data_IF_160380006866
#
_entry.id   IF_160380006866
#
_cell.length_a   1.000
_cell.length_b   1.000
_cell.length_c   1.000
_cell.angle_alpha   90.00
_cell.angle_beta   90.00
_cell.angle_gamma   90.00
#
_symmetry.space_group_name_H-M   'P 1'
#
loop_
_entity.id
_entity.type
_entity.pdbx_description
1 polymer ?
#
# COMPACT_ATOMS: atom_id res chain seq x y z
N UNK A 1 -4.67 -7.69 8.60
CA UNK A 1 -3.53 -7.93 7.69
C UNK A 1 -3.14 -9.51 8.56
N UNK A 2 -2.71 -10.06 9.76
CA UNK A 2 -2.61 -11.46 9.97
C UNK A 2 -3.78 -12.32 9.65
N UNK A 3 -5.29 -12.02 10.00
CA UNK A 3 -5.72 -13.19 9.36
C UNK A 3 -6.13 -13.27 8.05
N UNK A 4 -5.72 -12.05 7.11
CA UNK A 4 -5.32 -12.69 5.41
C UNK A 4 -4.70 -13.28 5.07
N UNK A 5 -3.18 -12.84 5.75
CA UNK A 5 -2.33 -13.88 5.50
C UNK A 5 -2.49 -14.79 5.74
N UNK A 6 -2.93 -15.87 6.90
CA UNK A 6 -3.39 -16.70 7.14
C UNK A 6 -4.28 -17.57 6.13
N UNK A 7 -5.38 -16.47 5.79
CA UNK A 7 -6.67 -17.70 4.88
C UNK A 7 -5.59 -17.50 3.63
N UNK A 8 -4.49 -16.95 2.75
CA UNK A 8 -4.21 -17.33 1.78
C UNK A 8 -2.45 -17.94 1.95
N UNK A 9 -2.31 -18.49 2.95
CA UNK A 9 -0.76 -19.33 3.22
C UNK A 9 0.06 -18.25 2.78
N UNK A 10 0.48 -17.30 2.97
CA UNK A 10 1.28 -16.25 2.72
C UNK A 10 2.64 -16.44 3.51
N UNK A 11 2.56 -17.05 4.43
CA UNK A 11 3.94 -17.54 5.25
C UNK A 11 4.24 -18.50 4.63
N UNK A 12 4.04 -19.45 4.06
CA UNK A 12 4.62 -20.50 3.04
C UNK A 12 5.22 -19.61 1.74
N UNK A 13 4.48 -18.97 1.42
CA UNK A 13 5.13 -18.44 0.04
C UNK A 13 6.70 -17.62 0.79
N UNK A 14 6.52 -16.96 1.94
CA UNK A 14 7.55 -16.09 2.20
C UNK A 14 8.82 -17.01 2.68
N UNK A 15 8.70 -17.99 3.37
CA UNK A 15 9.39 -19.06 3.48
C UNK A 15 10.44 -19.61 1.90
N UNK A 16 9.76 -19.26 1.11
CA UNK A 16 10.24 -19.66 -0.25
C UNK A 16 11.37 -17.98 -0.93
N UNK A 17 11.03 -17.09 -0.06
CA UNK A 17 11.61 -16.22 -0.32
C UNK A 17 10.86 -14.97 -1.42
N UNK A 18 9.47 -15.18 -1.48
CA UNK A 18 8.73 -14.85 -2.27
C UNK A 18 8.29 -13.53 -1.41
N UNK A 19 8.51 -12.09 -1.29
CA UNK A 19 8.30 -11.28 -0.54
C UNK A 19 7.68 -9.99 -1.40
N UNK A 20 7.62 -10.49 -2.76
CA UNK A 20 7.45 -9.04 -3.81
C UNK A 20 8.47 -8.14 -4.22
N UNK A 21 9.58 -8.14 -3.77
CA UNK A 21 11.09 -7.62 -3.97
C UNK A 21 10.95 -7.58 -5.29
N UNK A 22 11.19 -6.32 -5.81
CA UNK A 22 11.14 -5.67 -6.98
C UNK A 22 10.05 -5.64 -7.73
N UNK A 23 8.94 -6.15 -7.18
CA UNK A 23 7.51 -5.53 -7.86
C UNK A 23 7.31 -4.00 -7.56
N UNK A 24 6.76 -3.41 -8.56
CA UNK A 24 5.99 -2.20 -7.75
C UNK A 24 4.53 -2.39 -8.72
N UNK A 25 3.90 -1.84 -7.91
CA UNK A 25 2.13 -2.04 -8.20
C UNK A 25 1.78 -0.29 -8.25
N UNK A 26 0.64 -0.24 -9.35
CA UNK A 26 0.20 1.09 -9.39
C UNK A 26 -1.54 1.01 -8.21
N UNK A 27 -1.50 1.73 -7.43
CA UNK A 27 -3.23 1.58 -7.00
C UNK A 27 -3.43 3.18 -7.03
N UNK A 28 -4.99 2.53 -7.90
CA UNK A 28 -5.83 3.52 -8.22
C UNK A 28 -7.03 3.75 -7.21
N UNK A 29 -6.67 4.96 -6.30
CA UNK A 29 -7.60 5.20 -5.05
C UNK A 29 -8.01 6.22 -3.78
N UNK A 30 -8.24 6.32 -3.25
CA UNK A 30 -8.15 7.47 -2.32
C UNK A 30 -6.95 8.07 -1.89
N UNK A 31 -6.29 7.65 -2.52
CA UNK A 31 -4.37 8.00 -1.97
C UNK A 31 -4.04 7.49 -1.04
N UNK A 32 -2.97 7.55 0.01
CA UNK A 32 -2.34 6.75 0.89
C UNK A 32 -1.63 8.06 1.95
N UNK A 33 -1.85 7.31 2.96
CA UNK A 33 -1.51 8.19 3.86
C UNK A 33 0.23 7.87 4.45
N UNK A 34 1.28 8.43 4.13
CA UNK A 34 2.66 7.74 4.81
C UNK A 34 3.02 7.59 5.98
N UNK A 35 1.97 6.78 6.49
CA UNK A 35 2.63 6.11 7.87
C UNK A 35 4.05 5.38 7.67
N UNK A 36 4.61 5.41 8.77
CA UNK A 36 5.77 4.56 9.08
C UNK A 36 5.89 3.16 8.05
N UNK A 37 4.68 2.63 8.27
CA UNK A 37 4.77 1.24 7.64
C UNK A 37 4.90 0.97 6.55
N UNK A 38 4.55 2.33 5.56
CA UNK A 38 3.85 2.85 4.75
C UNK A 38 5.11 3.56 3.64
N UNK A 39 5.78 4.56 4.27
CA UNK A 39 6.22 5.47 3.53
C UNK A 39 7.28 5.09 2.68
N UNK A 40 8.39 4.13 2.95
CA UNK A 40 9.28 3.83 2.14
C UNK A 40 9.00 2.57 1.19
N UNK A 41 7.57 1.68 1.28
CA UNK A 41 6.77 1.67 0.20
C UNK A 41 6.43 2.43 -0.82
N UNK A 42 5.90 3.91 -0.70
CA UNK A 42 6.04 4.56 -2.14
C UNK A 42 7.08 5.16 -2.53
N UNK A 43 6.52 4.79 -3.82
CA UNK A 43 7.62 5.33 -4.52
C UNK A 43 6.98 6.55 -6.03
N UNK A 44 5.69 6.92 -5.66
CA UNK A 44 5.51 8.02 -6.19
C UNK A 44 4.04 8.18 -5.73
N UNK A 45 3.61 9.43 -6.28
CA UNK A 45 2.26 9.71 -6.16
C UNK A 45 1.53 10.90 -6.78
N UNK A 46 0.61 10.83 -7.31
CA UNK A 46 0.23 11.98 -8.27
C UNK A 46 -1.84 11.85 -7.65
N UNK A 47 -2.00 12.79 -7.21
CA UNK A 47 -3.13 13.13 -7.19
C UNK A 47 -4.10 14.30 -8.18
N UNK A 48 -5.14 13.26 -8.53
CA UNK A 48 -6.25 13.83 -10.07
C UNK A 48 -6.93 14.68 -9.59
N UNK A 49 -7.64 14.95 -8.32
CA UNK A 49 -8.43 15.22 -7.62
C UNK A 49 -8.56 16.98 -7.32
N UNK A 50 -6.94 16.78 -7.13
CA UNK A 50 -6.85 18.71 -6.69
C UNK A 50 -5.30 18.87 -7.12
N UNK A 51 -4.95 20.11 -6.98
CA UNK A 51 -3.23 19.78 -6.91
C UNK A 51 -2.56 19.93 -6.17
N UNK A 52 -2.61 19.57 -5.56
CA UNK A 52 -1.70 18.69 -3.46
C UNK A 52 -0.95 17.77 -4.63
N UNK A 53 0.44 18.09 -4.38
CA UNK A 53 2.11 17.22 -4.21
C UNK A 53 2.16 16.56 -3.30
N UNK A 54 1.90 16.38 -2.51
CA UNK A 54 2.23 15.77 -1.01
C UNK A 54 1.47 14.50 -0.97
N UNK A 55 1.59 13.67 -0.75
CA UNK A 55 0.87 12.35 -0.60
C UNK A 55 0.04 12.43 0.57
N UNK A 56 -1.07 11.63 0.28
CA UNK A 56 -2.09 11.85 1.62
C UNK A 56 -3.75 11.52 1.23
N UNK A 57 -4.34 10.98 1.90
CA UNK A 57 -5.54 10.59 1.77
C UNK A 57 -6.02 10.66 3.17
N UNK A 58 -7.34 11.23 2.10
CA UNK A 58 -8.50 12.40 3.25
C UNK A 58 -9.98 11.41 3.16
N UNK A 59 -9.40 9.77 3.03
CA UNK A 59 -11.25 9.27 2.88
C UNK A 59 -10.65 7.87 3.94
N UNK A 60 -8.94 7.50 3.91
CA UNK A 60 -8.88 5.82 4.28
C UNK A 60 -8.78 4.43 3.92
N UNK A 61 -9.86 4.49 3.04
CA UNK A 61 -9.67 3.49 2.07
C UNK A 61 -7.99 3.22 1.23
N UNK A 62 -7.83 4.11 0.96
CA UNK A 62 -6.75 3.44 -0.06
C UNK A 62 -5.40 3.59 0.71
N UNK A 63 -5.09 3.76 1.67
CA UNK A 63 -4.08 3.95 2.90
C UNK A 63 -4.30 2.46 3.17
N UNK A 64 -5.82 2.02 3.55
CA UNK A 64 -6.05 0.81 4.20
C UNK A 64 -5.41 -0.97 3.20
N UNK A 65 -6.04 -0.21 2.01
CA UNK A 65 -5.38 -1.10 0.32
C UNK A 65 -4.06 -1.17 0.71
N UNK A 66 -3.46 -0.10 0.23
CA UNK A 66 -1.87 0.04 0.05
C UNK A 66 -1.42 -0.87 1.56
N UNK A 67 -1.76 -0.66 2.42
CA UNK A 67 -1.36 -1.63 4.06
C UNK A 67 -1.32 -2.77 3.66
N UNK A 68 -2.59 -3.53 3.90
CA UNK A 68 -2.68 -4.88 3.40
C UNK A 68 -1.46 -5.29 2.26
N UNK A 69 -1.30 -4.52 0.80
CA UNK A 69 -0.64 -4.83 0.32
C UNK A 69 0.75 -5.15 0.39
N UNK A 70 1.30 -3.84 0.91
CA UNK A 70 3.12 -4.10 0.91
C UNK A 70 3.66 -3.06 2.35
N UNK A 71 2.49 -3.03 3.39
CA UNK A 71 2.94 -2.35 4.65
C UNK A 71 4.42 -3.25 5.07
N UNK A 72 5.56 -2.09 5.47
CA UNK A 72 6.80 -3.16 6.11
C UNK A 72 6.87 -2.55 7.24
N UNK A 73 7.10 -3.28 8.46
CA UNK A 73 7.34 -2.69 9.92
C UNK A 73 6.63 -3.19 10.83
N UNK A 74 5.88 -2.42 11.87
CA UNK A 74 5.20 -3.01 12.91
C UNK A 74 4.08 -3.86 12.29
N UNK A 75 3.37 -3.22 11.01
CA UNK A 75 2.13 -4.29 10.46
C UNK A 75 3.13 -4.54 9.01
N UNK A 76 2.67 -5.50 9.09
CA UNK A 76 3.11 -6.36 7.78
C UNK A 76 2.38 -6.67 6.27
N UNK A 77 2.10 -6.42 5.63
CA UNK A 77 0.84 -6.44 4.30
C UNK A 77 1.42 -7.87 3.42
N UNK A 78 0.35 -7.95 2.90
CA UNK A 78 0.74 -9.62 2.06
C UNK A 78 1.96 -9.47 1.28
N UNK A 79 2.42 -8.73 0.54
CA UNK A 79 4.06 -8.64 -0.11
C UNK A 79 4.94 -7.29 0.30
N UNK A 80 5.17 -7.50 1.27
CA UNK A 80 6.12 -6.59 2.29
C UNK A 80 7.32 -5.92 1.69
N UNK A 81 7.75 -6.64 0.71
CA UNK A 81 8.68 -6.26 0.06
C UNK A 81 8.53 -5.50 -1.15
N UNK A 82 7.36 -5.49 -1.77
CA UNK A 82 6.75 -4.78 -3.04
C UNK A 82 6.90 -2.95 -2.62
N UNK A 83 6.96 -2.43 -3.82
CA UNK A 83 6.65 -0.64 -3.83
C UNK A 83 5.67 -0.44 -4.86
N UNK A 84 5.06 0.90 -3.93
CA UNK A 84 3.12 1.43 -4.81
C UNK A 84 3.84 2.40 -5.43
N UNK A 85 3.17 3.10 -6.86
CA UNK A 85 3.10 4.04 -7.13
C UNK A 85 1.12 4.30 -6.63
N UNK A 86 1.06 5.83 -5.89
CA UNK A 86 -0.08 5.70 -5.80
C UNK A 86 -0.86 6.79 -6.85
N UNK A 87 -2.31 6.83 -7.24
CA UNK A 87 -2.63 7.81 -7.96
C UNK A 87 -3.94 7.83 -7.36
N UNK A 88 -3.93 8.50 -6.62
CA UNK A 88 -5.42 9.52 -5.84
C UNK A 88 -6.83 10.16 -7.05
N UNK A 89 -7.61 8.73 -7.65
CA UNK A 89 -8.29 9.45 -8.35
C UNK A 89 -9.60 9.44 -8.07
N UNK A 90 -10.03 8.94 -6.53
CA UNK A 90 -11.36 9.29 -5.72
C UNK A 90 -10.99 10.45 -4.31
N UNK A 91 -12.20 11.14 -4.11
CA UNK A 91 -11.72 12.15 -3.20
C UNK A 91 -12.13 11.61 -2.17
N UNK A 92 -12.19 12.46 -0.88
CA UNK A 92 -12.61 12.46 0.43
C UNK A 92 -13.81 11.28 0.59
N UNK A 93 -14.58 11.40 -0.11
CA UNK A 93 -16.13 10.24 -0.46
C UNK A 93 -16.20 9.48 -1.29
N UNK A 94 -15.02 8.90 -1.77
CA UNK A 94 -14.87 7.34 -2.32
C UNK A 94 -15.49 6.80 -3.53
#
# INVERSE_FOLDING_TARGET
>A
MRRAKQLVHAHNVYRKGFTGKGVCAVILDTGAYPHKDLRKQIRGFKDFTTDKRECYDDNGHGTHVAGIFCANGSLQGVAPGARVIVLKVLDRNG
#
